data_IF_574882026185
#
_entry.id   IF_574882026185
#
_cell.length_a   1.000
_cell.length_b   1.000
_cell.length_c   1.000
_cell.angle_alpha   90.00
_cell.angle_beta   90.00
_cell.angle_gamma   90.00
#
_symmetry.space_group_name_H-M   'P 1'
#
loop_
_entity.id
_entity.type
_entity.pdbx_description
1 polymer ?
#
# COMPACT_ATOMS: atom_id res chain seq x y z
N UNK A 1 -34.73 -24.66 -10.81
CA UNK A 1 -33.53 -25.21 -11.62
C UNK A 1 -32.44 -25.09 -11.00
N UNK A 2 -32.00 -26.23 -10.18
CA UNK A 2 -31.51 -27.69 -10.45
C UNK A 2 -30.55 -27.77 -11.64
N UNK A 3 -29.01 -28.11 -11.29
CA UNK A 3 -28.79 -28.81 -10.50
C UNK A 3 -26.61 -28.71 -10.70
N UNK A 4 -25.67 -29.16 -9.87
CA UNK A 4 -25.32 -30.52 -9.89
C UNK A 4 -24.16 -30.60 -9.12
N UNK A 5 -23.89 -31.32 -7.96
CA UNK A 5 -22.81 -31.60 -7.33
C UNK A 5 -22.26 -32.89 -7.73
N UNK A 6 -21.47 -33.34 -8.20
CA UNK A 6 -21.28 -34.93 -7.99
C UNK A 6 -20.08 -35.09 -6.76
N UNK A 7 -20.74 -35.81 -5.79
CA UNK A 7 -19.41 -35.96 -5.07
C UNK A 7 -19.04 -37.79 -5.25
N UNK A 8 -17.63 -38.06 -4.86
CA UNK A 8 -16.80 -39.30 -4.65
C UNK A 8 -16.49 -39.31 -3.50
N UNK A 9 -17.15 -40.37 -2.20
CA UNK A 9 -16.79 -40.62 -1.18
C UNK A 9 -15.92 -41.40 -1.00
N UNK A 10 -15.28 -41.57 0.17
CA UNK A 10 -14.45 -42.18 1.36
C UNK A 10 -15.07 -42.07 2.48
N UNK A 11 -15.29 -42.75 3.76
CA UNK A 11 -15.29 -44.52 3.74
C UNK A 11 -14.87 -44.33 5.40
N UNK A 12 -15.07 -44.10 6.25
CA UNK A 12 -14.80 -43.50 8.15
C UNK A 12 -15.60 -44.59 8.51
N UNK A 13 -14.93 -46.28 8.61
CA UNK A 13 -15.31 -47.25 9.62
C UNK A 13 -14.67 -46.65 10.92
N UNK A 14 -15.55 -46.66 11.90
CA UNK A 14 -15.48 -47.05 13.39
C UNK A 14 -15.10 -48.55 14.28
N UNK A 15 -13.91 -48.82 14.71
CA UNK A 15 -14.27 -49.93 15.92
C UNK A 15 -14.72 -49.78 16.92
N UNK A 16 -15.36 -50.34 17.21
CA UNK A 16 -16.38 -50.81 18.72
C UNK A 16 -15.68 -50.86 19.95
N UNK A 17 -16.70 -50.36 20.67
CA UNK A 17 -17.26 -51.13 22.05
C UNK A 17 -15.75 -51.94 22.93
N UNK A 18 -15.99 -51.11 24.50
CA UNK A 18 -16.01 -52.01 25.39
C UNK A 18 -17.27 -51.05 26.54
N UNK A 19 -18.01 -51.33 27.23
CA UNK A 19 -18.48 -51.13 28.28
C UNK A 19 -18.51 -51.58 29.86
N UNK A 20 -18.79 -50.12 30.36
CA UNK A 20 -19.55 -51.10 31.93
C UNK A 20 -19.43 -49.24 32.55
N UNK A 21 -20.96 -49.36 33.40
CA UNK A 21 -21.38 -48.16 33.89
C UNK A 21 -21.57 -48.56 35.60
N UNK A 22 -22.14 -48.31 36.16
CA UNK A 22 -21.89 -46.73 37.31
C UNK A 22 -21.88 -46.79 38.63
N UNK A 23 -21.99 -45.69 39.04
CA UNK A 23 -21.96 -45.17 40.77
C UNK A 23 -20.73 -44.37 41.21
N UNK A 24 -20.75 -42.90 42.04
CA UNK A 24 -22.42 -42.63 42.31
C UNK A 24 -21.50 -41.01 43.20
N UNK A 25 -22.90 -40.10 43.59
CA UNK A 25 -22.50 -38.98 44.88
C UNK A 25 -21.64 -37.88 44.38
N UNK A 26 -22.16 -36.91 44.41
CA UNK A 26 -22.37 -35.72 44.68
C UNK A 26 -20.83 -35.14 45.60
N UNK A 27 -20.16 -33.86 45.43
CA UNK A 27 -19.99 -32.50 46.28
C UNK A 27 -19.23 -31.59 45.17
N UNK A 28 -19.71 -30.70 45.21
CA UNK A 28 -19.09 -29.35 45.17
C UNK A 28 -18.92 -28.51 46.74
N UNK A 29 -18.13 -27.62 47.11
CA UNK A 29 -16.92 -27.02 46.60
C UNK A 29 -15.62 -26.96 46.76
N UNK A 30 -14.38 -25.95 46.51
CA UNK A 30 -13.38 -26.42 47.01
C UNK A 30 -12.42 -25.56 45.91
N UNK A 31 -12.20 -24.57 46.02
CA UNK A 31 -11.08 -23.72 45.64
C UNK A 31 -9.49 -24.39 45.53
N UNK A 32 -9.31 -24.45 44.82
CA UNK A 32 -7.77 -25.01 44.44
C UNK A 32 -7.34 -24.04 43.56
N UNK A 33 -6.01 -23.04 44.31
CA UNK A 33 -5.17 -22.39 43.84
C UNK A 33 -4.34 -22.82 42.84
N UNK A 34 -4.04 -22.60 41.85
CA UNK A 34 -3.24 -23.46 40.53
C UNK A 34 -1.83 -22.32 40.67
N UNK A 35 -1.02 -22.44 41.67
CA UNK A 35 0.33 -22.29 41.48
C UNK A 35 0.96 -23.40 40.11
N UNK A 36 1.24 -22.55 39.25
CA UNK A 36 1.33 -23.56 37.98
C UNK A 36 2.81 -22.45 37.05
N UNK A 37 4.51 -23.11 37.68
CA UNK A 37 5.37 -22.26 37.05
C UNK A 37 5.34 -22.95 35.31
N UNK A 38 5.97 -21.81 34.87
CA UNK A 38 5.65 -22.12 33.18
C UNK A 38 6.37 -23.52 32.60
N UNK A 39 6.09 -24.25 32.16
CA UNK A 39 6.53 -25.39 31.52
C UNK A 39 7.58 -25.09 30.35
N UNK A 40 9.00 -25.15 30.68
CA UNK A 40 9.51 -24.94 29.04
C UNK A 40 9.25 -25.94 28.05
N UNK A 41 8.56 -25.59 27.15
CA UNK A 41 8.64 -26.32 25.44
C UNK A 41 9.54 -26.12 24.73
N UNK A 42 10.94 -26.38 24.73
CA UNK A 42 11.54 -26.48 23.67
C UNK A 42 11.22 -27.42 22.85
N UNK A 43 11.07 -27.14 21.50
CA UNK A 43 10.90 -27.83 20.14
C UNK A 43 9.97 -26.69 19.16
N UNK A 44 11.10 -26.68 18.08
CA UNK A 44 10.63 -25.68 16.85
C UNK A 44 9.88 -26.80 16.35
N UNK A 45 8.27 -26.33 16.30
CA UNK A 45 7.52 -27.23 15.44
C UNK A 45 7.90 -26.81 13.65
N UNK A 46 8.35 -27.69 12.73
CA UNK A 46 8.56 -27.18 11.71
C UNK A 46 7.22 -28.20 10.92
N UNK A 47 6.96 -27.16 10.18
CA UNK A 47 6.28 -27.82 9.53
C UNK A 47 6.27 -27.98 7.78
N UNK A 48 6.38 -29.08 7.25
CA UNK A 48 6.90 -29.33 6.08
C UNK A 48 5.48 -29.88 5.37
N UNK A 49 4.77 -28.83 4.04
CA UNK A 49 4.42 -29.30 3.00
C UNK A 49 4.99 -30.00 1.66
N UNK A 50 5.37 -31.14 1.45
CA UNK A 50 6.06 -31.63 0.60
C UNK A 50 5.15 -32.39 -0.30
N UNK A 51 4.60 -31.87 -1.82
CA UNK A 51 4.19 -32.44 -3.12
C UNK A 51 4.56 -33.55 -3.31
N UNK A 52 4.87 -35.36 -3.35
CA UNK A 52 5.64 -35.91 -3.84
C UNK A 52 5.29 -36.10 -4.95
N UNK A 53 6.80 -35.87 -6.16
CA UNK A 53 6.92 -36.20 -7.07
C UNK A 53 8.45 -35.44 -8.04
N UNK A 54 8.90 -36.96 -8.19
CA UNK A 54 10.65 -36.82 -8.43
C UNK A 54 11.95 -35.45 -7.71
N UNK A 55 12.26 -36.07 -7.25
CA UNK A 55 13.96 -35.55 -6.66
C UNK A 55 14.78 -35.73 -8.44
N UNK A 56 15.03 -34.81 -8.51
CA UNK A 56 16.82 -34.51 -8.99
C UNK A 56 17.43 -33.64 -8.03
N UNK A 57 18.43 -33.89 -7.57
CA UNK A 57 19.70 -33.66 -7.36
C UNK A 57 19.44 -31.45 -7.01
N UNK A 58 18.96 -31.29 -6.17
CA UNK A 58 19.25 -29.85 -5.47
C UNK A 58 19.41 -29.45 -3.89
N UNK A 59 20.08 -30.94 -3.54
CA UNK A 59 20.82 -30.52 -2.64
C UNK A 59 22.30 -30.18 -2.53
N UNK A 60 22.45 -28.63 -2.49
CA UNK A 60 23.28 -27.84 -2.79
C UNK A 60 22.85 -26.73 -3.81
N UNK A 61 21.63 -25.73 -3.69
CA UNK A 61 21.77 -24.49 -4.49
C UNK A 61 22.74 -23.66 -3.86
N UNK A 62 24.05 -23.46 -4.03
CA UNK A 62 25.18 -22.43 -3.65
C UNK A 62 24.25 -21.43 -3.91
N UNK A 63 23.99 -20.49 -2.73
CA UNK A 63 23.18 -18.98 -2.25
C UNK A 63 24.47 -17.98 -2.76
N UNK A 64 23.99 -17.94 -4.81
CA UNK A 64 24.30 -16.51 -5.00
C UNK A 64 23.45 -15.41 -4.64
N UNK A 65 23.92 -14.66 -3.53
CA UNK A 65 23.07 -13.16 -3.49
C UNK A 65 22.72 -12.44 -4.70
N UNK A 66 21.92 -12.00 -4.56
CA UNK A 66 21.52 -11.02 -5.77
C UNK A 66 22.73 -9.82 -5.22
N UNK A 67 23.32 -9.69 -6.66
CA UNK A 67 24.43 -8.29 -6.59
C UNK A 67 23.84 -6.90 -5.97
N UNK A 68 24.18 -6.38 -5.23
CA UNK A 68 23.40 -5.09 -4.60
C UNK A 68 23.02 -5.33 -3.30
N UNK A 69 22.51 -4.79 -2.56
CA UNK A 69 21.59 -4.57 -0.75
C UNK A 69 20.45 -5.36 -1.68
N UNK A 70 20.14 -6.12 -0.32
CA UNK A 70 18.82 -6.65 -0.50
C UNK A 70 17.50 -5.73 -0.41
N UNK A 71 16.79 -5.05 -1.42
CA UNK A 71 15.70 -4.06 -1.93
C UNK A 71 14.50 -4.82 -0.55
N UNK A 72 13.85 -4.29 -0.18
CA UNK A 72 12.96 -4.13 0.52
C UNK A 72 11.31 -3.34 0.52
N UNK A 73 10.18 -3.87 0.38
CA UNK A 73 8.68 -2.96 0.61
C UNK A 73 8.34 -3.72 1.75
N UNK A 74 7.78 -2.13 2.27
CA UNK A 74 7.10 -2.08 3.36
C UNK A 74 5.38 -2.50 3.09
N UNK A 75 4.73 -3.31 3.61
CA UNK A 75 3.34 -3.08 3.79
C UNK A 75 2.77 -3.40 4.95
N UNK A 76 1.76 -2.46 5.87
CA UNK A 76 1.17 -1.90 7.08
C UNK A 76 -0.07 -3.18 7.05
N UNK A 77 -0.23 -3.35 7.64
CA UNK A 77 -1.48 -4.08 7.96
C UNK A 77 -1.71 -4.46 9.64
N UNK A 78 -3.37 -4.27 9.19
CA UNK A 78 -4.21 -4.24 10.48
C UNK A 78 -4.59 -5.89 10.68
N UNK A 79 -4.36 -6.06 12.49
CA UNK A 79 -5.29 -7.39 12.93
C UNK A 79 -6.48 -7.00 13.40
N UNK A 80 -7.04 -7.87 12.62
CA UNK A 80 -8.85 -8.08 12.94
C UNK A 80 -9.26 -9.33 13.71
N UNK A 81 -10.30 -9.01 14.53
CA UNK A 81 -10.74 -9.61 15.53
C UNK A 81 -11.32 -11.26 14.87
N UNK A 82 -11.43 -11.10 14.03
CA UNK A 82 -12.24 -12.58 12.92
C UNK A 82 -10.94 -13.57 12.61
N UNK A 83 -9.75 -12.44 12.79
CA UNK A 83 -8.05 -13.40 12.57
C UNK A 83 -7.30 -14.04 14.04
N UNK A 84 -8.15 -13.70 14.74
CA UNK A 84 -7.52 -14.46 15.74
C UNK A 84 -8.18 -15.33 16.18
N UNK A 85 -7.31 -16.52 17.24
CA UNK A 85 -8.06 -17.66 17.54
C UNK A 85 -8.72 -18.30 18.79
N UNK A 86 -8.99 -18.65 19.61
CA UNK A 86 -9.62 -19.00 20.78
C UNK A 86 -8.68 -18.33 21.75
N UNK A 87 -7.26 -18.15 21.60
CA UNK A 87 -6.44 -17.48 22.99
C UNK A 87 -5.91 -16.44 22.68
N UNK A 88 -6.78 -15.26 21.49
CA UNK A 88 -6.85 -14.40 21.46
C UNK A 88 -5.97 -13.34 20.48
N UNK A 89 -5.05 -14.41 20.02
CA UNK A 89 -3.82 -14.07 19.63
C UNK A 89 -4.26 -13.87 17.64
N UNK A 90 -3.57 -13.21 17.13
CA UNK A 90 -3.62 -13.51 15.55
C UNK A 90 -3.07 -15.58 14.88
N UNK A 91 -4.03 -15.67 14.57
CA UNK A 91 -3.93 -17.34 14.24
C UNK A 91 -3.14 -17.41 13.22
N UNK A 92 -2.48 -18.56 13.07
CA UNK A 92 -1.27 -19.03 12.33
C UNK A 92 -1.69 -19.34 10.89
N UNK A 93 -2.79 -19.61 10.08
CA UNK A 93 -3.18 -19.53 9.13
C UNK A 93 -3.93 -17.93 8.52
N UNK A 94 -4.17 -17.13 9.74
CA UNK A 94 -4.78 -15.76 9.23
C UNK A 94 -3.53 -15.21 8.65
N UNK A 95 -2.08 -14.84 9.14
CA UNK A 95 -0.88 -14.75 9.57
C UNK A 95 -0.29 -15.09 7.87
N UNK A 96 -0.35 -16.33 7.49
CA UNK A 96 -0.29 -16.62 5.64
C UNK A 96 -0.95 -15.81 4.74
N UNK A 97 -2.30 -15.71 4.82
CA UNK A 97 -3.56 -14.47 4.81
C UNK A 97 -2.66 -13.60 4.32
N UNK A 98 -2.43 -12.52 5.61
CA UNK A 98 -1.35 -11.58 6.11
C UNK A 98 -0.27 -11.20 4.80
N UNK A 99 0.13 -12.56 5.18
CA UNK A 99 2.11 -12.74 4.23
C UNK A 99 1.26 -12.88 2.74
N UNK A 100 0.36 -13.46 2.19
CA UNK A 100 0.05 -13.44 1.08
C UNK A 100 -0.60 -12.14 0.34
N UNK A 101 -1.44 -11.00 1.26
CA UNK A 101 -1.87 -10.00 1.27
C UNK A 101 -1.08 -9.02 0.69
N UNK A 102 -0.07 -9.09 1.68
CA UNK A 102 1.27 -8.26 1.96
C UNK A 102 2.36 -8.30 0.00
N UNK A 103 2.12 -9.68 -0.58
CA UNK A 103 2.34 -9.95 -1.34
C UNK A 103 2.21 -9.27 -3.00
N UNK A 104 0.37 -9.29 -2.95
CA UNK A 104 -0.17 -8.41 -3.62
C UNK A 104 -0.57 -7.18 -3.35
N UNK A 105 -0.54 -6.94 -2.26
CA UNK A 105 -0.07 -5.41 -2.78
C UNK A 105 0.90 -4.76 -2.60
N UNK A 106 2.61 -5.38 -2.86
CA UNK A 106 3.26 -4.73 -3.33
C UNK A 106 3.16 -4.57 -5.31
N UNK A 107 2.23 -6.34 -5.82
CA UNK A 107 2.62 -6.22 -6.77
C UNK A 107 1.48 -4.84 -7.77
N UNK A 108 0.34 -4.94 -6.51
CA UNK A 108 -0.97 -4.06 -7.37
C UNK A 108 -0.30 -2.18 -7.08
N UNK A 109 0.63 -1.84 -6.05
CA UNK A 109 1.74 -0.76 -5.75
C UNK A 109 2.37 -0.93 -6.91
N UNK A 110 2.75 -2.04 -7.40
CA UNK A 110 3.96 -1.51 -8.94
C UNK A 110 3.10 -2.41 -9.99
N UNK A 111 3.48 -3.24 -10.51
CA UNK A 111 2.91 -3.25 -12.29
C UNK A 111 1.32 -3.90 -12.34
N UNK A 112 0.66 -3.39 -11.27
CA UNK A 112 -0.81 -4.18 -11.18
C UNK A 112 -1.25 -5.03 -11.20
N UNK A 113 -2.25 -5.34 -10.53
CA UNK A 113 -2.78 -7.28 -10.63
C UNK A 113 -3.13 -7.95 -11.17
N UNK A 114 -2.77 -7.96 -12.61
CA UNK A 114 -2.39 -8.47 -13.72
C UNK A 114 -1.34 -8.95 -14.80
N UNK A 115 -0.46 -8.10 -14.21
CA UNK A 115 1.08 -7.94 -14.02
C UNK A 115 1.78 -9.57 -15.17
N UNK A 116 0.97 -10.78 -14.14
CA UNK A 116 1.50 -12.11 -14.38
C UNK A 116 1.05 -13.00 -15.28
N UNK A 117 -0.68 -12.31 -15.80
CA UNK A 117 -1.43 -12.69 -16.67
C UNK A 117 -0.79 -12.14 -18.14
N UNK A 118 -0.22 -10.72 -17.84
CA UNK A 118 -0.23 -10.25 -19.08
C UNK A 118 0.83 -10.89 -19.85
N UNK A 119 2.19 -11.17 -18.82
CA UNK A 119 3.60 -11.77 -18.62
C UNK A 119 2.97 -13.26 -19.54
N UNK A 120 1.72 -13.78 -19.32
CA UNK A 120 1.65 -15.39 -19.35
C UNK A 120 2.22 -16.39 -18.30
N UNK A 121 2.74 -15.69 -17.21
CA UNK A 121 3.42 -16.21 -16.51
C UNK A 121 3.04 -16.47 -15.18
N UNK A 122 2.69 -17.45 -14.90
CA UNK A 122 2.04 -17.55 -12.99
C UNK A 122 2.77 -17.99 -12.06
N UNK A 123 3.28 -17.34 -10.73
CA UNK A 123 4.48 -17.97 -9.63
C UNK A 123 3.14 -18.96 -8.87
N UNK A 124 3.78 -20.11 -9.00
CA UNK A 124 3.06 -21.11 -8.65
C UNK A 124 4.01 -21.31 -6.95
N UNK A 125 3.46 -21.54 -5.92
CA UNK A 125 4.22 -21.62 -4.83
C UNK A 125 4.25 -23.22 -4.46
N UNK A 126 6.11 -23.20 -4.30
CA UNK A 126 6.25 -24.22 -4.03
C UNK A 126 6.76 -25.18 -2.70
N UNK A 127 7.34 -23.96 -1.88
CA UNK A 127 7.97 -24.40 -0.56
C UNK A 127 7.43 -22.81 0.12
N UNK A 128 7.06 -23.14 1.35
CA UNK A 128 7.23 -21.79 2.65
C UNK A 128 7.69 -22.14 3.52
N UNK A 129 8.28 -21.25 4.46
CA UNK A 129 8.63 -21.74 5.28
C UNK A 129 8.74 -20.89 6.63
N UNK A 130 8.00 -20.41 7.58
CA UNK A 130 7.71 -19.79 8.31
C UNK A 130 7.76 -19.88 10.03
N UNK A 131 8.55 -19.16 10.32
CA UNK A 131 9.08 -18.76 11.61
C UNK A 131 8.08 -17.63 12.46
N UNK A 132 7.32 -18.58 14.14
CA UNK A 132 6.84 -17.76 14.42
C UNK A 132 7.60 -17.26 15.71
N UNK A 133 7.34 -15.59 15.77
CA UNK A 133 8.73 -15.58 16.90
C UNK A 133 7.91 -14.65 18.37
N UNK A 134 6.52 -13.89 17.94
CA UNK A 134 6.01 -12.92 19.18
C UNK A 134 4.42 -13.17 18.61
N UNK A 135 3.74 -12.96 19.42
CA UNK A 135 1.97 -13.13 19.45
C UNK A 135 1.69 -11.73 18.68
N UNK A 136 0.68 -11.77 17.91
CA UNK A 136 -0.08 -10.25 18.06
C UNK A 136 -1.68 -10.52 18.34
N UNK A 137 -2.24 -9.16 18.17
CA UNK A 137 -3.16 -9.27 18.86
C UNK A 137 -4.11 -8.13 18.16
N UNK A 138 -5.48 -8.18 18.56
CA UNK A 138 -6.79 -7.66 17.52
C UNK A 138 -6.48 -6.15 17.38
N UNK A 139 -6.35 -5.40 16.78
CA UNK A 139 -5.98 -3.44 16.68
C UNK A 139 -4.77 -3.47 16.30
N UNK A 140 -3.62 -4.45 16.12
CA UNK A 140 -2.15 -4.04 16.06
C UNK A 140 -2.23 -3.91 14.67
N UNK A 141 -1.00 -2.97 14.14
CA UNK A 141 -0.48 -2.77 12.98
C UNK A 141 0.76 -3.64 12.81
N UNK A 142 0.59 -4.48 11.76
CA UNK A 142 2.26 -5.49 11.59
C UNK A 142 2.67 -4.86 10.38
N UNK A 143 3.81 -3.93 10.34
CA UNK A 143 4.37 -4.07 9.13
C UNK A 143 4.90 -4.88 8.42
N UNK A 144 4.74 -5.66 7.24
CA UNK A 144 5.10 -6.57 6.59
C UNK A 144 6.48 -6.35 5.36
N UNK A 145 8.02 -6.54 5.87
CA UNK A 145 8.92 -5.84 4.69
C UNK A 145 9.23 -7.17 4.09
N UNK A 146 8.76 -7.06 2.99
CA UNK A 146 9.31 -7.88 2.01
C UNK A 146 10.78 -7.69 0.92
N UNK A 147 11.47 -9.02 0.51
CA UNK A 147 12.62 -8.71 0.00
C UNK A 147 12.74 -9.66 -0.96
N UNK A 148 13.28 -9.33 -2.23
CA UNK A 148 13.19 -10.49 -3.62
C UNK A 148 15.08 -11.02 -2.87
N UNK A 149 14.80 -12.51 -2.66
CA UNK A 149 16.22 -12.46 -2.05
C UNK A 149 17.21 -13.60 -3.11
N UNK A 150 16.32 -14.16 -4.02
CA UNK A 150 17.17 -14.92 -5.17
C UNK A 150 16.03 -15.12 -6.29
N UNK A 151 17.14 -14.83 -7.31
CA UNK A 151 16.04 -15.21 -9.06
C UNK A 151 16.96 -16.03 -9.89
N UNK A 152 16.69 -17.42 -9.96
CA UNK A 152 16.89 -18.82 -10.64
C UNK A 152 16.07 -18.63 -12.12
N UNK A 153 16.32 -19.13 -13.23
CA UNK A 153 16.18 -19.26 -14.57
C UNK A 153 14.49 -19.52 -14.47
N UNK A 154 14.06 -20.61 -13.74
CA UNK A 154 12.58 -20.17 -13.93
C UNK A 154 11.87 -20.59 -12.05
N UNK A 155 12.50 -19.92 -11.32
CA UNK A 155 12.29 -19.78 -9.90
C UNK A 155 12.54 -18.81 -9.12
N UNK A 156 11.81 -18.29 -8.13
CA UNK A 156 12.31 -17.08 -7.25
C UNK A 156 12.40 -17.50 -5.91
N UNK A 157 12.71 -16.52 -4.68
CA UNK A 157 12.60 -16.48 -3.31
C UNK A 157 12.08 -15.32 -2.91
N UNK A 158 11.08 -15.15 -2.15
CA UNK A 158 10.83 -14.30 -1.48
C UNK A 158 11.04 -14.28 0.03
N UNK A 159 11.60 -13.37 0.80
CA UNK A 159 11.86 -13.05 2.18
C UNK A 159 10.76 -12.01 3.03
N UNK A 160 10.01 -12.36 3.37
CA UNK A 160 9.09 -11.58 4.75
C UNK A 160 9.10 -11.19 5.78
N UNK A 161 9.51 -10.57 6.88
CA UNK A 161 9.22 -9.69 8.11
C UNK A 161 8.16 -9.45 8.47
N UNK A 162 7.63 -9.59 9.38
CA UNK A 162 6.35 -9.03 9.97
C UNK A 162 6.65 -8.86 11.42
N UNK A 163 6.75 -7.27 11.60
CA UNK A 163 7.18 -6.34 12.50
C UNK A 163 5.94 -5.30 13.22
N UNK A 164 5.68 -5.86 14.50
CA UNK A 164 4.32 -5.08 15.01
C UNK A 164 5.15 -3.53 15.05
N UNK A 165 4.50 -2.34 14.43
CA UNK A 165 4.34 -1.10 14.87
C UNK A 165 4.89 -0.70 15.94
N UNK A 166 4.02 -0.59 16.96
CA UNK A 166 4.11 -0.07 18.20
C UNK A 166 5.14 -0.03 19.13
N UNK A 167 5.72 -1.47 19.02
CA UNK A 167 7.29 -1.93 19.46
C UNK A 167 7.69 -2.31 19.05
N UNK A 168 7.92 -2.47 17.75
CA UNK A 168 8.63 -2.93 17.14
C UNK A 168 9.11 -4.45 17.12
N UNK A 169 8.29 -5.09 18.00
CA UNK A 169 8.38 -6.78 17.89
C UNK A 169 8.43 -7.33 16.61
N UNK A 170 9.41 -8.08 16.62
CA UNK A 170 9.61 -9.63 15.13
C UNK A 170 8.30 -10.79 15.53
N UNK A 171 6.77 -10.73 14.39
CA UNK A 171 5.97 -11.22 15.13
C UNK A 171 6.09 -12.83 14.12
N UNK A 172 6.60 -12.67 13.14
CA UNK A 172 6.69 -13.83 12.17
C UNK A 172 8.02 -13.26 10.79
N UNK A 173 8.72 -14.33 10.50
CA UNK A 173 9.86 -14.39 9.56
C UNK A 173 9.30 -15.53 8.49
N UNK A 174 8.78 -15.43 7.07
CA UNK A 174 9.36 -16.31 6.05
C UNK A 174 9.95 -16.13 5.02
N UNK A 175 10.14 -17.49 4.35
CA UNK A 175 10.85 -17.62 2.88
C UNK A 175 9.49 -18.83 2.11
N UNK A 176 9.78 -17.96 1.22
CA UNK A 176 8.30 -18.24 0.11
C UNK A 176 9.23 -18.51 -1.43
N UNK A 177 9.43 -20.10 -1.81
CA UNK A 177 10.09 -20.13 -3.19
C UNK A 177 8.70 -20.88 -4.06
N UNK A 178 8.85 -19.34 -4.81
CA UNK A 178 8.23 -20.00 -6.11
C UNK A 178 8.86 -20.22 -7.47
N UNK A 179 7.67 -21.47 -8.60
CA UNK A 179 8.01 -21.68 -9.65
C UNK A 179 7.49 -20.95 -10.75
N UNK A 180 8.19 -20.28 -11.47
CA UNK A 180 7.09 -19.43 -12.50
C UNK A 180 6.45 -20.58 -13.64
N UNK A 181 5.33 -20.82 -13.78
CA UNK A 181 5.03 -21.72 -14.94
C UNK A 181 4.23 -21.10 -15.85
N UNK A 182 3.94 -21.50 -17.19
CA UNK A 182 2.63 -21.23 -18.02
C UNK A 182 1.28 -21.59 -17.78
N UNK A 183 0.63 -21.72 -19.10
CA UNK A 183 -1.18 -21.92 -19.28
C UNK A 183 -0.80 -23.66 -19.02
N UNK A 184 0.41 -24.32 -19.46
CA UNK A 184 -0.05 -26.06 -19.82
C UNK A 184 0.86 -26.10 -18.35
N UNK A 185 1.02 -25.58 -17.31
CA UNK A 185 1.84 -26.06 -16.23
C UNK A 185 3.27 -25.76 -16.45
N UNK A 186 3.98 -25.92 -17.63
CA UNK A 186 5.55 -26.05 -17.72
C UNK A 186 6.11 -24.96 -17.01
N UNK A 187 7.58 -24.99 -16.51
CA UNK A 187 8.32 -24.64 -15.65
C UNK A 187 8.89 -23.17 -17.39
N UNK A 188 8.50 -22.35 -16.81
CA UNK A 188 8.61 -20.77 -17.38
C UNK A 188 9.53 -19.69 -17.37
N UNK A 189 10.52 -19.45 -17.50
CA UNK A 189 11.50 -18.23 -17.32
C UNK A 189 10.73 -17.16 -16.36
N UNK A 190 11.64 -16.85 -15.67
CA UNK A 190 10.83 -15.91 -14.67
C UNK A 190 10.92 -14.38 -15.51
N UNK A 191 9.80 -13.68 -15.19
CA UNK A 191 10.27 -12.86 -16.03
C UNK A 191 11.34 -11.40 -15.68
N UNK A 192 11.79 -11.28 -16.90
CA UNK A 192 12.94 -10.44 -16.76
C UNK A 192 12.90 -8.95 -15.41
N UNK A 193 12.22 -8.61 -16.14
CA UNK A 193 11.56 -7.21 -14.93
C UNK A 193 11.16 -7.64 -12.95
N UNK A 194 10.74 -8.50 -13.08
CA UNK A 194 10.23 -9.33 -11.67
C UNK A 194 11.44 -8.14 -10.52
N UNK A 195 12.61 -8.40 -11.08
CA UNK A 195 13.93 -7.87 -9.71
C UNK A 195 13.06 -6.27 -9.96
N UNK A 196 12.38 -5.89 -10.84
CA UNK A 196 11.91 -4.44 -10.53
C UNK A 196 10.86 -4.23 -10.06
N UNK A 197 10.08 -5.09 -9.93
CA UNK A 197 8.86 -5.48 -8.75
C UNK A 197 9.12 -5.11 -7.78
N UNK A 198 9.81 -6.27 -6.97
CA UNK A 198 10.45 -6.07 -5.93
C UNK A 198 11.90 -5.46 -5.16
N UNK A 199 12.43 -5.16 -6.32
CA UNK A 199 13.42 -3.64 -6.15
C UNK A 199 12.80 -2.64 -5.33
N UNK A 200 12.99 -1.81 -4.89
CA UNK A 200 12.68 -0.09 -4.27
C UNK A 200 11.88 0.48 -5.00
N UNK A 201 10.39 0.03 -5.04
CA UNK A 201 9.17 0.82 -4.79
C UNK A 201 8.82 0.48 -3.40
N UNK A 202 9.38 1.80 -3.14
CA UNK A 202 8.79 2.60 -1.27
C UNK A 202 7.69 2.57 -1.80
N UNK A 203 6.36 2.23 -0.88
CA UNK A 203 5.51 2.53 -1.54
C UNK A 203 4.42 3.71 -1.58
N UNK A 204 5.22 4.78 -2.36
CA UNK A 204 5.10 5.95 -2.28
C UNK A 204 5.36 6.61 -3.48
N UNK A 205 5.57 7.97 -4.07
CA UNK A 205 7.20 8.45 -4.27
C UNK A 205 8.01 8.30 -3.56
N UNK A 206 9.06 8.51 -3.70
CA UNK A 206 10.01 8.95 -3.27
C UNK A 206 9.32 10.88 -2.77
N UNK A 207 9.22 10.40 -1.15
CA UNK A 207 8.53 12.41 -1.21
C UNK A 207 9.66 12.75 -1.08
N UNK A 208 10.20 13.31 -2.07
CA UNK A 208 11.11 14.51 -1.58
C UNK A 208 10.81 15.44 -1.36
N UNK A 209 11.63 16.40 0.05
CA UNK A 209 12.10 17.62 0.00
C UNK A 209 12.76 18.44 -0.51
N UNK A 210 11.75 19.35 -2.04
CA UNK A 210 13.14 20.26 -2.99
C UNK A 210 12.58 21.95 -2.28
N UNK A 211 14.24 22.23 -2.25
CA UNK A 211 14.08 23.62 -2.04
C UNK A 211 13.87 24.80 -3.50
N UNK A 212 13.09 25.23 -3.90
CA UNK A 212 12.94 25.90 -5.09
C UNK A 212 12.22 27.22 -4.36
N UNK A 213 12.95 28.31 -5.51
CA UNK A 213 12.65 29.94 -5.00
C UNK A 213 12.49 30.63 -3.50
N UNK A 214 13.24 29.69 -2.67
CA UNK A 214 13.28 30.22 -1.08
C UNK A 214 11.95 29.46 -0.60
N UNK A 215 11.29 28.19 -0.96
CA UNK A 215 10.01 27.42 -0.35
C UNK A 215 10.42 26.12 -0.48
N UNK A 216 10.65 25.04 0.60
CA UNK A 216 10.92 23.87 0.48
C UNK A 216 9.11 23.18 0.27
N UNK A 217 9.43 22.46 -0.97
CA UNK A 217 7.98 21.70 -1.59
C UNK A 217 8.19 20.45 -1.19
N UNK A 218 7.16 19.45 -0.58
CA UNK A 218 7.12 17.94 -0.62
C UNK A 218 6.44 17.71 -1.49
N UNK A 219 7.14 16.63 -2.86
CA UNK A 219 6.73 16.42 -4.36
C UNK A 219 7.00 14.57 -4.20
N UNK A 220 5.64 14.02 -4.82
CA UNK A 220 5.51 12.43 -4.69
C UNK A 220 6.15 12.30 -6.27
N UNK A 221 7.42 11.77 -6.34
CA UNK A 221 7.83 11.57 -7.77
C UNK A 221 7.88 10.00 -7.85
N UNK A 222 6.81 9.59 -8.53
CA UNK A 222 6.88 7.80 -8.93
C UNK A 222 7.50 7.54 -10.38
N UNK A 223 7.79 6.70 -10.72
CA UNK A 223 8.29 6.12 -12.09
C UNK A 223 9.41 6.74 -13.42
N UNK A 224 9.17 6.44 -14.27
CA UNK A 224 10.09 6.69 -15.22
C UNK A 224 9.34 7.35 -16.93
N UNK A 225 10.09 7.83 -17.71
CA UNK A 225 9.73 8.09 -18.65
C UNK A 225 9.14 9.55 -19.16
N UNK A 226 7.86 9.92 -20.17
CA UNK A 226 7.42 11.14 -20.22
C UNK A 226 6.80 11.63 -19.03
N UNK A 227 7.21 13.08 -18.79
CA UNK A 227 6.84 13.54 -16.91
C UNK A 227 5.14 13.61 -17.46
N UNK A 228 4.11 13.53 -16.39
CA UNK A 228 3.20 14.43 -15.68
C UNK A 228 2.66 14.91 -14.39
N UNK A 229 2.81 16.51 -14.38
CA UNK A 229 2.89 17.30 -13.30
C UNK A 229 1.48 17.50 -12.94
N UNK A 230 0.89 16.66 -12.01
CA UNK A 230 0.18 16.64 -11.39
C UNK A 230 -0.53 18.01 -10.22
N UNK A 231 -1.34 19.06 -10.20
CA UNK A 231 -1.39 19.91 -9.57
C UNK A 231 -2.93 20.09 -9.27
N UNK A 232 -2.52 19.90 -7.54
CA UNK A 232 -3.96 19.99 -7.01
C UNK A 232 -4.72 21.13 -6.65
N UNK A 233 -5.80 20.78 -6.90
CA UNK A 233 -6.70 22.40 -6.03
C UNK A 233 -6.68 22.41 -4.46
N UNK A 234 -6.98 23.82 -4.22
CA UNK A 234 -7.61 24.15 -3.23
C UNK A 234 -8.34 23.20 -2.30
N UNK A 235 -8.56 23.38 -0.87
CA UNK A 235 -6.94 23.05 -0.25
C UNK A 235 -6.76 22.14 -0.18
N UNK A 236 -6.67 21.22 -1.07
CA UNK A 236 -6.09 19.84 -1.27
C UNK A 236 -4.16 19.76 -0.57
N UNK A 237 -3.77 18.30 -0.59
CA UNK A 237 -2.58 17.90 -0.97
C UNK A 237 -2.19 16.78 -2.44
N UNK A 238 -1.39 16.56 -2.39
CA UNK A 238 -0.72 15.56 -3.54
C UNK A 238 -1.21 14.75 -3.31
N UNK A 239 -2.00 14.21 -2.62
CA UNK A 239 -2.58 12.51 -1.80
C UNK A 239 -3.79 12.50 -3.01
N UNK A 240 -4.11 13.40 -3.27
CA UNK A 240 -5.74 13.52 -3.93
C UNK A 240 -5.45 12.66 -5.44
N UNK A 241 -4.24 12.40 -5.76
CA UNK A 241 -3.59 11.99 -7.12
C UNK A 241 -3.11 10.95 -7.10
N UNK A 242 -3.27 10.08 -5.52
CA UNK A 242 -3.13 8.57 -5.36
C UNK A 242 -3.57 7.49 -6.43
N UNK A 243 -4.42 7.46 -6.99
CA UNK A 243 -5.08 6.49 -7.73
C UNK A 243 -5.00 6.79 -8.87
N UNK A 244 -4.00 7.76 -9.65
CA UNK A 244 -3.29 8.67 -10.52
C UNK A 244 -2.03 8.24 -11.03
N UNK A 245 -1.22 8.21 -9.22
CA UNK A 245 -0.30 7.94 -9.33
C UNK A 245 0.00 6.53 -9.61
N UNK A 246 -0.58 5.43 -8.63
CA UNK A 246 -1.13 4.37 -8.46
C UNK A 246 -0.99 3.62 -10.41
N UNK A 247 -2.04 4.15 -11.03
CA UNK A 247 -2.52 4.32 -12.56
C UNK A 247 -2.01 4.31 -13.50
N UNK A 248 -1.19 5.58 -13.41
CA UNK A 248 -0.40 5.88 -14.85
C UNK A 248 1.34 5.04 -14.89
N UNK A 249 1.14 3.74 -15.28
CA UNK A 249 2.82 3.16 -15.21
C UNK A 249 3.41 3.68 -16.98
N UNK A 250 4.64 3.70 -16.92
CA UNK A 250 5.39 4.15 -17.68
C UNK A 250 5.82 5.72 -17.84
N UNK A 251 5.21 6.69 -17.29
CA UNK A 251 5.17 7.43 -16.99
C UNK A 251 6.07 8.21 -15.83
N UNK A 252 6.78 9.18 -16.15
CA UNK A 252 7.07 10.00 -14.66
C UNK A 252 6.23 10.80 -14.06
N UNK A 253 5.63 10.62 -13.00
CA UNK A 253 4.81 11.16 -12.36
C UNK A 253 5.03 12.41 -10.98
N UNK A 254 4.27 13.30 -11.11
CA UNK A 254 5.33 14.18 -10.18
C UNK A 254 3.55 14.65 -9.82
N UNK A 255 3.68 15.06 -8.23
CA UNK A 255 2.81 15.50 -7.77
C UNK A 255 3.24 16.19 -6.53
N UNK A 256 3.35 17.81 -6.74
CA UNK A 256 3.74 18.28 -4.88
C UNK A 256 2.43 19.08 -4.46
N UNK A 257 2.69 19.46 -3.22
CA UNK A 257 2.36 19.73 -1.93
C UNK A 257 2.27 21.57 -2.76
N UNK A 258 1.43 22.13 -2.94
CA UNK A 258 1.50 23.49 -3.48
C UNK A 258 2.39 24.09 -2.31
N UNK A 259 3.07 25.32 -2.20
CA UNK A 259 3.14 26.23 -1.29
C UNK A 259 2.14 26.13 0.09
N UNK A 260 2.12 26.66 0.81
CA UNK A 260 1.23 26.51 1.96
C UNK A 260 0.05 25.82 2.27
N UNK A 261 0.37 24.42 1.18
CA UNK A 261 -0.39 23.11 1.52
C UNK A 261 -0.24 21.68 1.81
N UNK A 262 -0.34 21.10 2.42
CA UNK A 262 -0.15 19.40 2.85
C UNK A 262 1.22 19.87 3.55
N UNK A 263 2.51 18.85 2.99
CA UNK A 263 3.75 18.98 3.92
C UNK A 263 4.78 20.32 3.77
N UNK A 264 4.11 20.82 2.32
CA UNK A 264 4.84 21.77 1.94
C UNK A 264 5.29 23.14 2.85
N UNK A 265 6.34 24.08 2.75
CA UNK A 265 6.47 25.44 3.30
C UNK A 265 5.57 26.15 3.22
N UNK A 266 4.61 26.80 4.31
CA UNK A 266 3.55 27.99 4.54
C UNK A 266 4.40 29.24 5.03
N UNK A 267 5.14 29.85 3.72
CA UNK A 267 5.55 31.15 4.10
C UNK A 267 4.14 32.37 4.37
N UNK A 268 4.14 33.62 5.07
CA UNK A 268 3.15 34.15 5.75
C UNK A 268 2.72 34.98 3.80
N UNK A 269 3.99 35.24 3.40
CA UNK A 269 3.43 36.27 1.83
C UNK A 269 3.88 34.66 0.64
N UNK A 270 3.38 35.71 -0.78
CA UNK A 270 3.97 35.15 -2.04
C UNK A 270 2.71 33.70 -2.64
N UNK A 271 1.52 34.10 -2.24
CA UNK A 271 0.41 33.17 -2.83
C UNK A 271 -0.33 34.06 -4.07
N UNK A 272 -0.01 33.71 -5.39
CA UNK A 272 -0.11 34.23 -6.06
C UNK A 272 0.05 32.75 -7.49
N UNK A 273 -0.87 32.97 -8.61
CA UNK A 273 -1.16 31.90 -9.12
C UNK A 273 0.34 32.16 -10.41
N UNK A 274 1.25 33.26 -10.36
CA UNK A 274 2.27 33.85 -11.24
C UNK A 274 3.56 32.83 -9.96
N UNK A 275 3.54 32.93 -8.83
CA UNK A 275 4.51 32.33 -7.51
C UNK A 275 4.07 30.46 -7.81
N UNK A 276 2.58 30.12 -7.24
CA UNK A 276 3.04 28.71 -8.04
C UNK A 276 3.51 28.08 -8.97
N UNK A 277 3.22 28.80 -10.15
CA UNK A 277 3.94 28.49 -11.53
C UNK A 277 5.25 28.87 -11.53
N UNK A 278 5.80 29.72 -10.84
CA UNK A 278 7.48 29.89 -11.22
C UNK A 278 8.27 28.65 -10.04
N UNK A 279 7.11 28.06 -8.97
CA UNK A 279 7.85 27.02 -7.66
C UNK A 279 8.14 25.95 -8.64
N UNK A 280 6.83 25.36 -9.33
CA UNK A 280 6.51 23.99 -10.43
C UNK A 280 7.13 23.84 -11.81
N UNK A 281 7.20 25.38 -12.16
CA UNK A 281 8.76 25.66 -13.38
C UNK A 281 10.24 25.36 -13.17
N UNK A 282 10.20 25.68 -11.20
CA UNK A 282 11.50 25.50 -11.07
C UNK A 282 11.96 24.06 -10.31
N UNK A 283 10.80 23.94 -9.92
CA UNK A 283 10.45 21.86 -9.62
C UNK A 283 11.09 21.09 -10.62
N UNK A 284 10.05 21.32 -11.49
CA UNK A 284 10.33 20.43 -13.02
C UNK A 284 11.99 20.87 -13.18
N UNK A 285 12.47 21.90 -13.07
CA UNK A 285 13.95 22.26 -13.60
C UNK A 285 14.46 20.94 -12.41
N UNK A 286 14.62 21.15 -11.32
CA UNK A 286 15.48 20.54 -10.04
C UNK A 286 15.18 18.79 -10.49
N UNK A 287 14.18 18.77 -10.86
CA UNK A 287 14.04 16.90 -11.43
C UNK A 287 14.60 16.96 -12.70
N UNK A 288 15.35 17.62 -13.74
CA UNK A 288 15.48 17.41 -14.75
C UNK A 288 14.84 17.18 -15.94
N UNK A 289 13.58 18.00 -15.42
CA UNK A 289 12.18 17.44 -16.11
C UNK A 289 12.16 18.47 -17.28
N UNK A 290 12.86 18.10 -18.87
CA UNK A 290 12.52 20.12 -19.79
C UNK A 290 11.25 20.13 -20.08
N UNK A 291 10.23 18.90 -20.19
CA UNK A 291 8.74 19.29 -20.58
C UNK A 291 7.98 18.27 -20.15
N UNK A 292 6.47 18.42 -20.11
CA UNK A 292 5.69 17.52 -19.19
C UNK A 292 4.34 17.60 -19.58
N UNK A 293 3.43 16.93 -19.46
CA UNK A 293 2.23 16.99 -19.63
C UNK A 293 1.43 17.81 -18.17
N UNK A 294 0.61 18.78 -18.16
CA UNK A 294 0.55 19.40 -17.11
C UNK A 294 -1.55 18.80 -16.67
N UNK A 295 -1.53 18.28 -15.61
CA UNK A 295 -2.84 18.06 -14.71
C UNK A 295 -2.95 18.89 -13.45
N UNK A 296 -4.06 19.57 -14.37
CA UNK A 296 -4.67 20.47 -13.37
C UNK A 296 -5.86 20.69 -12.69
N UNK A 297 -6.76 20.49 -11.25
CA UNK A 297 -7.75 20.59 -10.87
C UNK A 297 -7.96 21.46 -10.03
N UNK A 298 -9.06 21.91 -10.50
CA UNK A 298 -9.23 23.59 -10.23
C UNK A 298 -8.34 24.46 -9.67
N UNK A 299 -8.32 24.91 -8.78
CA UNK A 299 -6.87 26.08 -8.76
C UNK A 299 -5.99 25.65 -9.36
N UNK A 300 -5.58 24.23 -9.47
CA UNK A 300 -4.48 23.63 -10.27
C UNK A 300 -4.84 23.82 -11.62
N UNK A 301 -5.66 24.31 -12.61
CA UNK A 301 -5.69 24.11 -13.82
C UNK A 301 -5.20 25.38 -13.82
N UNK A 302 -5.76 26.59 -13.14
CA UNK A 302 -5.40 28.03 -13.25
C UNK A 302 -3.97 28.63 -13.35
N UNK A 303 -2.95 27.72 -12.25
CA UNK A 303 -1.67 27.70 -12.44
C UNK A 303 -1.16 26.71 -13.46
N UNK A 304 -1.81 25.68 -14.17
CA UNK A 304 -1.20 25.23 -15.21
C UNK A 304 -1.74 26.47 -16.68
N UNK A 305 -2.34 26.99 -16.64
CA UNK A 305 -2.54 28.15 -16.95
C UNK A 305 -1.34 29.29 -17.36
N UNK A 306 -0.91 29.39 -16.20
CA UNK A 306 -0.16 30.64 -15.74
C UNK A 306 1.10 29.44 -16.25
N UNK A 307 1.38 28.82 -16.17
CA UNK A 307 2.65 28.02 -17.20
C UNK A 307 2.53 28.17 -18.39
N UNK A 308 1.41 27.80 -18.90
CA UNK A 308 1.29 27.25 -20.12
C UNK A 308 1.55 28.82 -21.39
N UNK A 309 0.55 29.89 -20.18
CA UNK A 309 1.44 31.80 -20.57
C UNK A 309 2.30 32.02 -20.78
N UNK A 310 3.56 31.71 -19.83
CA UNK A 310 4.69 31.77 -19.51
C UNK A 310 6.04 31.33 -19.82
N UNK A 311 5.70 29.96 -20.20
CA UNK A 311 6.97 29.12 -20.70
C UNK A 311 6.09 27.87 -21.27
N UNK A 312 5.27 27.99 -22.57
CA UNK A 312 4.74 27.22 -23.71
C UNK A 312 5.66 25.90 -23.84
N UNK A 313 6.85 26.45 -24.00
CA UNK A 313 8.19 25.27 -24.77
C UNK A 313 8.23 24.47 -23.80
N UNK A 314 7.88 24.51 -22.05
CA UNK A 314 7.79 23.54 -20.93
C UNK A 314 6.68 22.54 -21.17
N UNK A 315 5.13 22.75 -22.22
CA UNK A 315 4.55 21.99 -21.64
C UNK A 315 4.11 20.89 -23.15
N UNK A 316 3.71 19.89 -22.64
CA UNK A 316 3.94 18.81 -23.84
C UNK A 316 2.25 18.70 -24.32
N UNK A 317 1.11 18.41 -23.37
CA UNK A 317 -0.16 18.82 -22.52
C UNK A 317 -0.99 19.25 -21.82
N UNK A 318 -2.12 19.23 -21.89
CA UNK A 318 -2.63 19.90 -20.88
C UNK A 318 -4.21 19.14 -20.42
N UNK A 319 -4.37 18.78 -19.38
CA UNK A 319 -5.72 17.92 -18.72
C UNK A 319 -5.89 19.16 -17.38
N UNK A 320 -7.20 19.23 -17.83
CA UNK A 320 -8.05 20.26 -16.92
C UNK A 320 -8.89 19.32 -16.25
N UNK A 321 -9.12 19.55 -15.37
CA UNK A 321 -10.19 19.20 -14.41
C UNK A 321 -10.93 20.23 -13.21
N UNK A 322 -12.14 20.13 -13.44
CA UNK A 322 -13.22 21.25 -12.62
C UNK A 322 -12.86 22.22 -12.55
N UNK A 323 -11.75 22.92 -13.63
CA UNK A 323 -11.48 24.09 -13.66
C UNK A 323 -12.34 25.49 -14.88
N UNK A 324 -11.97 26.52 -14.22
CA UNK A 324 -12.05 27.62 -15.85
C UNK A 324 -10.99 28.40 -15.92
N UNK A 325 -11.46 29.17 -17.17
CA UNK A 325 -10.43 30.02 -17.48
C UNK A 325 -10.61 31.63 -16.96
N UNK A 326 -11.80 31.67 -17.06
CA UNK A 326 -12.75 33.60 -16.76
C UNK A 326 -12.16 33.73 -15.32
N UNK A 327 -12.38 35.11 -14.97
CA UNK A 327 -12.21 35.60 -14.14
C UNK A 327 -12.87 35.14 -12.63
N UNK A 328 -13.13 35.64 -11.87
CA UNK A 328 -14.19 35.87 -10.57
C UNK A 328 -14.86 36.67 -10.97
N UNK A 329 -16.48 35.68 -10.96
CA UNK A 329 -17.50 37.34 -10.77
C UNK A 329 -16.87 37.86 -9.24
N UNK A 330 -18.12 39.31 -9.20
CA UNK A 330 -18.23 39.53 -7.71
C UNK A 330 -18.57 38.88 -6.55
N UNK A 331 -19.80 38.14 -6.72
CA UNK A 331 -19.98 37.07 -5.77
C UNK A 331 -19.21 36.22 -5.70
N UNK A 332 -18.27 35.60 -6.59
CA UNK A 332 -17.30 34.54 -6.50
C UNK A 332 -15.97 35.42 -5.75
N UNK A 333 -15.59 36.04 -5.86
CA UNK A 333 -14.26 37.32 -5.24
C UNK A 333 -14.91 37.04 -3.74
N UNK A 334 -15.95 37.68 -3.58
CA UNK A 334 -16.82 37.79 -1.91
C UNK A 334 -16.65 36.50 -1.12
N UNK A 335 -17.15 35.45 -1.87
CA UNK A 335 -16.65 34.20 -1.44
C UNK A 335 -15.45 33.65 -1.05
N UNK A 336 -14.23 34.04 -1.72
CA UNK A 336 -13.47 33.89 -1.36
C UNK A 336 -12.86 34.72 -0.01
N UNK A 337 -12.75 36.05 0.03
CA UNK A 337 -12.80 36.80 0.70
C UNK A 337 -13.38 36.47 2.11
N UNK A 338 -14.03 35.78 2.30
CA UNK A 338 -15.31 35.11 3.46
C UNK A 338 -14.33 33.69 3.91
N UNK A 339 -13.89 33.29 2.81
CA UNK A 339 -13.09 31.77 2.99
C UNK A 339 -11.48 32.51 3.46
N UNK A 340 -10.92 33.34 2.92
CA UNK A 340 -9.83 34.27 3.92
C UNK A 340 -9.91 34.41 5.24
N UNK A 341 -10.72 35.23 5.31
CA UNK A 341 -11.43 35.71 6.51
C UNK A 341 -11.66 34.15 7.58
N UNK A 342 -12.28 33.05 7.24
CA UNK A 342 -11.98 32.02 7.59
C UNK A 342 -10.90 30.89 7.96
N UNK A 343 -9.81 31.09 7.48
CA UNK A 343 -9.06 30.56 7.10
C UNK A 343 -7.83 31.10 8.41
N UNK A 344 -7.80 32.97 8.28
CA UNK A 344 -7.50 33.65 9.06
C UNK A 344 -7.78 33.33 10.77
N UNK A 345 -9.23 33.29 10.84
CA UNK A 345 -9.68 33.44 12.05
C UNK A 345 -9.72 32.00 12.58
N UNK A 346 -9.90 30.58 11.77
CA UNK A 346 -10.33 29.22 12.34
C UNK A 346 -9.17 28.12 11.88
N UNK A 347 -7.98 28.44 11.10
CA UNK A 347 -7.17 27.72 10.31
C UNK A 347 -8.06 26.64 9.55
N UNK A 348 -6.59 25.97 9.17
CA UNK A 348 -6.86 24.34 8.29
C UNK A 348 -8.26 23.89 8.32
N UNK A 349 -8.25 23.89 9.76
CA UNK A 349 -9.82 22.78 10.28
C UNK A 349 -11.20 23.57 9.84
N UNK A 350 -11.20 24.50 10.12
CA UNK A 350 -12.18 25.41 9.80
C UNK A 350 -12.66 25.44 8.50
N UNK A 351 -11.88 25.17 7.46
CA UNK A 351 -11.54 25.60 6.15
C UNK A 351 -12.14 23.95 5.42
N UNK A 352 -11.62 22.65 6.24
CA UNK A 352 -12.18 21.42 6.02
C UNK A 352 -13.21 21.49 6.39
N UNK A 353 -14.15 21.67 7.46
CA UNK A 353 -15.51 21.56 7.53
C UNK A 353 -16.21 22.31 6.82
N UNK A 354 -15.73 23.86 6.51
CA UNK A 354 -16.36 24.25 5.26
C UNK A 354 -16.30 23.60 4.07
N UNK A 355 -15.61 22.77 3.48
CA UNK A 355 -14.93 22.62 2.50
C UNK A 355 -15.62 21.09 1.85
N UNK A 356 -15.58 19.88 3.04
CA UNK A 356 -15.83 18.58 3.10
C UNK A 356 -17.35 18.73 2.58
N UNK A 357 -18.87 19.51 2.92
CA UNK A 357 -19.60 19.65 2.23
C UNK A 357 -20.33 19.72 0.98
N UNK A 358 -19.00 20.55 0.47
CA UNK A 358 -18.80 20.57 -1.38
C UNK A 358 -18.11 19.95 -2.14
N UNK A 359 -17.26 19.00 -1.74
CA UNK A 359 -16.19 17.94 -1.83
C UNK A 359 -16.90 16.87 -2.36
N UNK A 360 -18.11 16.26 -1.15
CA UNK A 360 -18.33 14.99 -0.94
C UNK A 360 -20.17 14.73 -0.76
N UNK A 361 -20.42 14.20 -1.49
CA UNK A 361 -21.90 13.96 -2.12
C UNK A 361 -22.33 13.52 -0.07
N UNK A 362 -23.74 14.22 -0.18
CA UNK A 362 -24.01 13.44 1.60
C UNK A 362 -24.41 11.91 1.66
N UNK A 363 -24.52 11.28 0.54
CA UNK A 363 -24.49 10.34 0.40
C UNK A 363 -23.02 9.18 0.58
N UNK A 364 -22.13 10.14 0.17
CA UNK A 364 -20.57 9.38 0.60
C UNK A 364 -20.19 10.00 2.22
N UNK A 365 -20.54 10.99 2.39
CA UNK A 365 -20.26 11.52 3.59
C UNK A 365 -21.17 10.56 4.82
N UNK A 366 -22.28 9.88 4.49
CA UNK A 366 -22.95 9.08 5.38
C UNK A 366 -22.67 7.46 5.04
N UNK A 367 -22.05 7.09 4.12
CA UNK A 367 -21.87 5.50 3.79
C UNK A 367 -20.33 5.78 3.62
N UNK A 368 -19.94 6.45 3.70
CA UNK A 368 -18.05 5.98 3.60
C UNK A 368 -17.35 7.27 4.19
N UNK A 369 -17.31 6.82 5.90
CA UNK A 369 -16.91 8.11 6.83
C UNK A 369 -15.24 7.51 7.06
N UNK A 370 -14.56 6.28 6.31
CA UNK A 370 -12.84 6.44 5.58
C UNK A 370 -12.47 7.61 5.04
N UNK A 371 -13.53 8.04 4.08
CA UNK A 371 -12.82 8.38 2.38
C UNK A 371 -13.30 9.81 3.35
N UNK A 372 -14.49 9.79 3.84
CA UNK A 372 -14.67 11.46 4.48
C UNK A 372 -13.08 11.92 5.45
N UNK A 373 -12.97 11.19 6.50
CA UNK A 373 -11.41 11.40 7.19
C UNK A 373 -10.37 11.54 6.83
N UNK A 374 -10.32 10.88 5.40
CA UNK A 374 -9.17 10.84 4.44
C UNK A 374 -8.99 12.27 3.61
N UNK A 375 -9.82 12.39 3.02
CA UNK A 375 -10.40 14.03 2.51
C UNK A 375 -10.47 15.10 3.57
N UNK A 376 -10.56 14.89 4.63
CA UNK A 376 -10.46 15.89 5.63
C UNK A 376 -8.93 16.30 5.82
N UNK A 377 -7.90 14.89 6.01
CA UNK A 377 -6.53 14.80 6.21
C UNK A 377 -5.80 15.77 5.25
N UNK A 378 -6.07 15.49 3.73
CA UNK A 378 -5.55 16.41 2.51
C UNK A 378 -5.72 17.42 2.60
N UNK A 379 -6.75 18.31 3.79
CA UNK A 379 -6.65 19.66 4.29
C UNK A 379 -6.46 20.20 5.63
N UNK A 380 -6.29 19.40 6.27
CA UNK A 380 -5.98 19.61 7.88
C UNK A 380 -4.15 20.24 8.01
#
# INVERSE_FOLDING_TARGET
MALMVCGSGVGMECPGTRQSNPASTDRLPGTCAASGAPIPFSDTARFRLAFAGAEPAFQRAVRLPVSGAPVSHDVDLKVYPDQCDSYGHLNQAALVSLLERARWEVVARGPGMDYFGRQRVWPALRKSTIEYHAQAYPGDVLRCTLSLVYIGRTSFVLRQAMRRLGDDALIATAEVVFVCIDASGAPTPVPEDLNQVFADRSPGGTLRRLSVNGVNLVVDVRGRGPAILFIHGYPLSHTVWEPQLAGLEGWTRIAPDLRGMGQSDAPDLGYSMATYAEDLLALLSALGVERAVLCGLSMGGYVAFEILRRAPERVRGLVLMDTRAEADTPEGRRARETAMALARDGGSVAIAESMLPKILSPTVQAENPSLVERVRQMMA
#
